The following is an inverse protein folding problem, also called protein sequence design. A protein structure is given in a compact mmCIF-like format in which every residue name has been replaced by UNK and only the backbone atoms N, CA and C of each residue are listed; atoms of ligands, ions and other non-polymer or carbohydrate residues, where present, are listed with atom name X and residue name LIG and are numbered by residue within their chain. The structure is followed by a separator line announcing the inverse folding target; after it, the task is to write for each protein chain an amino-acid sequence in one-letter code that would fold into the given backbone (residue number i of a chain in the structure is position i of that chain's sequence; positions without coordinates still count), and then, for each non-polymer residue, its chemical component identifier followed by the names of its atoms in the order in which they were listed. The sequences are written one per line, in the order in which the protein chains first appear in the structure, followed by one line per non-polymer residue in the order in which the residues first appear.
data_IF_503423319555
#
_entry.id   IF_503423319555
#
_cell.length_a   1.000
_cell.length_b   1.000
_cell.length_c   1.000
_cell.angle_alpha   90.00
_cell.angle_beta   90.00
_cell.angle_gamma   90.00
#
_symmetry.space_group_name_H-M   'P 1'
#
loop_
_entity.id
_entity.type
_entity.pdbx_description
1 polymer ?
#
# COMPACT_ATOMS: atom_id res chain seq x y z
N UNK A 1 8.27 16.17 -11.36
CA UNK A 1 9.30 15.79 -10.22
C UNK A 1 8.97 14.73 -9.73
N UNK A 2 9.38 13.38 -9.79
CA UNK A 2 9.27 12.03 -9.16
C UNK A 2 9.15 12.48 -7.77
N UNK A 3 8.38 12.36 -6.84
CA UNK A 3 8.43 12.57 -5.03
C UNK A 3 9.42 10.77 -5.01
N UNK A 4 10.35 11.55 -4.27
CA UNK A 4 11.60 10.48 -3.69
C UNK A 4 10.50 9.15 -3.16
N UNK A 5 10.10 8.26 -4.05
CA UNK A 5 9.55 6.76 -3.69
C UNK A 5 10.84 6.07 -3.20
N UNK A 6 10.12 5.86 -1.61
CA UNK A 6 10.88 4.64 -0.75
C UNK A 6 11.44 3.17 -1.80
N UNK A 7 12.33 3.41 -2.42
CA UNK A 7 12.84 2.45 -3.41
C UNK A 7 12.18 0.81 -3.24
N UNK A 8 12.20 0.52 -1.74
CA UNK A 8 11.54 -1.10 -1.07
C UNK A 8 9.93 -0.99 -1.21
N UNK A 9 9.74 -0.19 -1.30
CA UNK A 9 7.97 -0.14 -1.83
C UNK A 9 7.59 -0.99 -2.54
N UNK A 10 6.72 -2.26 -2.56
CA UNK A 10 6.60 -2.94 -3.45
C UNK A 10 5.17 -3.09 -3.69
N UNK A 11 4.93 -3.02 -4.98
CA UNK A 11 3.38 -3.98 -5.70
C UNK A 11 2.74 -2.13 -5.77
N UNK A 12 1.16 -2.08 -4.94
CA UNK A 12 0.28 -1.41 -5.20
C UNK A 12 0.37 -1.53 -3.45
N UNK A 13 0.22 -0.06 -2.89
CA UNK A 13 -0.16 0.04 -1.39
C UNK A 13 -0.88 1.25 -1.16
N UNK A 14 -1.61 1.28 -0.16
CA UNK A 14 -3.08 2.16 0.15
C UNK A 14 -3.93 1.53 -0.22
N UNK A 15 -3.97 0.39 -0.21
CA UNK A 15 -5.59 -0.57 -1.28
C UNK A 15 -6.56 -0.18 -0.48
N UNK A 16 -7.88 0.19 -1.11
CA UNK A 16 -8.89 0.41 -0.25
C UNK A 16 -9.94 -0.44 -1.73
N UNK A 17 -11.51 -0.89 -1.10
CA UNK A 17 -12.45 -1.37 -1.44
C UNK A 17 -13.29 -0.38 -2.23
N UNK A 18 -13.85 -0.41 -3.01
CA UNK A 18 -15.06 0.51 -3.68
C UNK A 18 -15.97 -0.30 -4.36
N UNK A 19 -17.02 -0.03 -3.51
CA UNK A 19 -18.33 -0.42 -4.01
C UNK A 19 -19.20 0.18 -5.58
N UNK A 20 -18.81 -0.35 -6.37
CA UNK A 20 -19.05 0.33 -7.84
C UNK A 20 -19.70 -0.30 -8.28
N UNK A 21 -21.43 0.46 -8.79
CA UNK A 21 -22.41 -0.47 -9.52
C UNK A 21 -22.01 0.07 -11.57
N UNK A 22 -22.50 -1.13 -12.31
CA UNK A 22 -22.49 -1.35 -13.61
C UNK A 22 -23.67 -0.62 -14.07
N UNK A 23 -23.91 0.29 -14.85
CA UNK A 23 -25.28 0.92 -15.10
C UNK A 23 -25.65 0.92 -16.51
N UNK A 24 -26.81 0.31 -16.92
CA UNK A 24 -26.93 0.01 -18.43
C UNK A 24 -27.80 1.88 -18.59
N UNK A 25 -28.00 2.11 -19.57
CA UNK A 25 -29.08 2.78 -20.23
C UNK A 25 -30.07 1.76 -21.39
N UNK A 26 -31.27 2.34 -21.58
CA UNK A 26 -32.24 1.79 -22.06
C UNK A 26 -31.64 2.40 -23.88
N UNK A 27 -31.08 3.81 -23.75
CA UNK A 27 -30.92 3.92 -24.95
C UNK A 27 -29.83 3.05 -26.10
N UNK A 28 -29.19 1.89 -25.14
CA UNK A 28 -28.06 1.50 -25.23
C UNK A 28 -26.92 2.03 -25.64
N UNK A 29 -26.42 3.21 -24.80
CA UNK A 29 -25.29 4.13 -24.46
C UNK A 29 -24.81 3.02 -23.55
N UNK A 30 -23.21 3.54 -23.63
CA UNK A 30 -22.31 2.69 -22.84
C UNK A 30 -22.48 2.72 -21.40
N UNK A 31 -21.93 1.48 -20.78
CA UNK A 31 -21.62 1.22 -19.16
C UNK A 31 -21.48 2.52 -19.00
N UNK A 32 -21.91 2.90 -17.35
CA UNK A 32 -21.32 3.64 -16.34
C UNK A 32 -20.76 3.50 -15.30
N UNK A 33 -20.01 3.55 -14.48
CA UNK A 33 -19.25 2.98 -13.55
C UNK A 33 -19.85 4.18 -12.34
N UNK A 34 -20.74 4.03 -11.68
CA UNK A 34 -20.87 5.01 -10.12
C UNK A 34 -21.00 4.49 -9.10
N UNK A 35 -20.50 5.12 -7.90
CA UNK A 35 -20.11 4.68 -6.72
C UNK A 35 -22.14 4.88 -6.40
N UNK A 36 -22.45 3.67 -5.06
CA UNK A 36 -23.79 3.90 -4.22
C UNK A 36 -23.59 4.98 -3.43
N UNK A 37 -24.25 5.61 -3.87
CA UNK A 37 -24.66 7.07 -2.78
C UNK A 37 -24.67 6.80 -1.26
N UNK A 38 -23.55 7.26 0.18
CA UNK A 38 -23.97 7.17 1.14
C UNK A 38 -25.01 6.31 1.83
N UNK A 39 -26.02 6.90 1.47
CA UNK A 39 -27.62 7.11 1.92
C UNK A 39 -27.71 5.28 2.16
N UNK A 40 -27.29 4.80 1.14
CA UNK A 40 -27.65 3.45 0.32
C UNK A 40 -26.74 2.58 0.86
N UNK A 41 -25.75 2.52 1.14
CA UNK A 41 -24.55 1.83 1.25
C UNK A 41 -25.18 0.35 2.05
N UNK A 42 -26.32 0.37 2.77
CA UNK A 42 -26.67 -0.52 3.71
C UNK A 42 -27.64 -1.47 2.63
N UNK A 43 -27.75 -1.36 1.32
CA UNK A 43 -28.35 -2.32 0.91
C UNK A 43 -27.98 -3.47 -0.06
N UNK A 44 -28.34 -4.42 -0.22
CA UNK A 44 -27.57 -5.74 -0.47
C UNK A 44 -27.19 -5.48 -1.68
N UNK A 45 -26.55 -6.60 -2.55
CA UNK A 45 -25.93 -6.61 -3.82
C UNK A 45 -27.29 -7.10 -4.53
N UNK A 46 -28.00 -7.94 -4.19
CA UNK A 46 -29.15 -8.24 -4.38
C UNK A 46 -30.44 -7.58 -4.81
N UNK A 47 -30.32 -6.20 -3.55
CA UNK A 47 -31.42 -5.45 -4.20
C UNK A 47 -30.90 -4.35 -5.14
N UNK A 48 -30.28 -4.22 -4.94
CA UNK A 48 -29.30 -3.58 -6.21
C UNK A 48 -29.52 -3.76 -7.55
N UNK A 49 -28.79 -5.29 -7.83
CA UNK A 49 -29.34 -5.88 -9.12
C UNK A 49 -30.30 -5.73 -9.97
N UNK A 50 -30.19 -5.43 -10.99
CA UNK A 50 -31.85 -4.75 -12.05
C UNK A 50 -32.30 -3.72 -11.29
N UNK A 51 -32.26 -2.90 -10.65
CA UNK A 51 -33.00 -1.76 -10.07
C UNK A 51 -32.56 -0.83 -10.66
N UNK A 52 -33.46 -0.11 -11.20
CA UNK A 52 -34.00 1.16 -11.68
C UNK A 52 -32.93 2.38 -10.70
N UNK A 53 -32.45 3.30 -11.32
CA UNK A 53 -31.51 4.22 -10.61
C UNK A 53 -31.25 5.59 -11.68
N UNK A 54 -31.26 6.48 -10.56
CA UNK A 54 -30.91 8.07 -10.82
C UNK A 54 -29.04 7.89 -10.93
N UNK A 55 -28.57 8.11 -12.44
CA UNK A 55 -26.85 8.56 -12.15
C UNK A 55 -26.67 10.03 -12.20
N UNK A 56 -25.90 9.90 -11.26
CA UNK A 56 -25.46 11.65 -11.19
C UNK A 56 -23.99 11.29 -11.97
N UNK A 57 -23.17 12.92 -11.65
CA UNK A 57 -21.83 12.71 -11.77
C UNK A 57 -20.91 11.58 -11.69
N UNK A 58 -20.86 11.39 -9.99
CA UNK A 58 -19.87 10.94 -9.38
C UNK A 58 -20.92 10.10 -8.85
N UNK A 59 -21.77 9.80 -8.20
CA UNK A 59 -22.80 8.30 -7.71
C UNK A 59 -23.82 7.98 -8.59
N UNK A 60 -24.54 7.11 -8.18
CA UNK A 60 -25.94 6.83 -8.69
C UNK A 60 -26.92 6.19 -7.47
N UNK A 61 -28.19 6.72 -7.94
CA UNK A 61 -29.36 6.20 -6.58
C UNK A 61 -30.11 5.29 -6.75
N UNK A 62 -30.16 4.03 -6.08
CA UNK A 62 -31.16 2.98 -6.30
C UNK A 62 -32.64 3.03 -5.99
N UNK A 63 -33.77 3.07 -7.21
CA UNK A 63 -34.94 3.25 -7.33
C UNK A 63 -35.52 1.59 -6.26
N UNK A 64 -35.14 1.01 -4.75
CA UNK A 64 -35.58 0.33 -4.25
C UNK A 64 -36.30 0.35 -3.73
N UNK A 65 -37.88 -0.73 -4.00
CA UNK A 65 -38.98 -0.34 -3.76
C UNK A 65 -39.43 0.08 -4.04
N UNK A 66 -41.03 0.48 -3.38
CA UNK A 66 -42.12 1.81 -3.33
C UNK A 66 -42.05 2.76 -2.64
N UNK A 67 -40.81 2.84 -1.95
CA UNK A 67 -40.40 4.48 -1.18
C UNK A 67 -40.03 5.29 -1.75
N UNK A 68 -40.82 6.61 -2.24
CA UNK A 68 -39.87 8.07 -3.15
C UNK A 68 -38.54 8.13 -2.90
N UNK A 69 -37.67 8.45 -3.43
CA UNK A 69 -36.13 8.77 -3.09
C UNK A 69 -36.34 10.46 -2.46
N UNK A 70 -36.00 10.84 -1.36
CA UNK A 70 -36.14 11.67 -0.88
C UNK A 70 -35.85 12.87 -1.66
N UNK A 71 -36.51 14.57 -1.19
CA UNK A 71 -36.88 15.49 -1.71
C UNK A 71 -35.15 16.12 -1.76
N UNK A 72 -34.25 15.78 -0.66
CA UNK A 72 -33.08 15.92 -0.43
C UNK A 72 -31.67 15.55 -1.44
N UNK A 73 -32.16 14.13 -1.64
CA UNK A 73 -31.17 12.92 -2.84
C UNK A 73 -31.33 13.49 -3.84
N UNK A 74 -32.83 13.81 -4.34
CA UNK A 74 -33.04 14.20 -5.60
C UNK A 74 -32.51 16.13 -6.17
N UNK A 75 -32.49 16.57 -5.43
CA UNK A 75 -31.70 17.91 -5.52
C UNK A 75 -30.27 17.61 -5.24
N UNK A 76 -29.94 17.12 -4.52
CA UNK A 76 -28.19 16.55 -4.81
C UNK A 76 -27.95 16.07 -6.42
N UNK A 77 -28.95 14.96 -6.86
CA UNK A 77 -28.51 14.63 -7.83
C UNK A 77 -29.03 15.52 -9.12
N UNK A 78 -29.72 16.44 -9.08
CA UNK A 78 -29.51 17.76 -9.81
C UNK A 78 -28.89 18.85 -10.03
N UNK A 79 -27.94 19.30 -8.92
CA UNK A 79 -26.62 20.05 -8.34
C UNK A 79 -25.47 19.83 -9.09
N UNK A 80 -25.52 18.17 -9.45
CA UNK A 80 -24.10 18.03 -10.30
C UNK A 80 -24.05 18.51 -11.56
N UNK A 81 -22.82 19.46 -11.79
CA UNK A 81 -22.64 19.54 -13.06
C UNK A 81 -22.34 18.01 -13.85
N UNK A 82 -23.35 17.85 -15.04
CA UNK A 82 -22.92 16.29 -15.58
C UNK A 82 -24.41 16.21 -16.27
N UNK A 83 -24.38 14.63 -16.80
CA UNK A 83 -25.66 14.14 -17.21
C UNK A 83 -26.28 13.39 -15.87
N UNK A 84 -27.05 13.78 -15.59
CA UNK A 84 -28.31 13.18 -14.68
C UNK A 84 -29.21 12.55 -15.72
N UNK A 85 -29.39 11.28 -15.24
CA UNK A 85 -30.28 10.25 -16.51
C UNK A 85 -30.78 9.15 -15.27
N UNK A 86 -31.82 8.53 -15.71
CA UNK A 86 -32.00 7.18 -15.46
C UNK A 86 -31.29 6.11 -16.01
N UNK A 87 -31.12 4.68 -15.19
CA UNK A 87 -30.33 3.31 -16.00
C UNK A 87 -31.04 2.27 -15.05
N UNK A 88 -30.93 1.40 -15.09
CA UNK A 88 -30.67 0.02 -14.36
C UNK A 88 -29.23 -0.30 -13.83
N UNK A 89 -29.42 -0.64 -13.25
CA UNK A 89 -27.59 -1.63 -12.78
C UNK A 89 -27.62 -2.93 -12.55
N UNK A 90 -27.16 -3.01 -13.51
CA UNK A 90 -26.72 -4.64 -14.30
C UNK A 90 -25.88 -5.37 -13.51
N UNK A 91 -24.75 -4.82 -12.62
CA UNK A 91 -24.12 -5.62 -11.75
C UNK A 91 -23.28 -4.61 -10.43
N UNK A 92 -23.09 -4.98 -9.43
CA UNK A 92 -22.68 -4.60 -8.34
C UNK A 92 -21.47 -5.24 -8.09
N UNK A 93 -19.92 -4.00 -8.34
CA UNK A 93 -18.92 -5.17 -8.34
C UNK A 93 -18.01 -4.09 -7.11
N UNK A 94 -17.31 -4.67 -6.61
CA UNK A 94 -16.24 -4.43 -5.64
C UNK A 94 -14.89 -3.95 -6.02
N UNK A 95 -14.39 -3.12 -6.29
CA UNK A 95 -13.38 -2.35 -7.40
C UNK A 95 -12.24 -2.21 -5.80
N UNK A 96 -11.10 -2.52 -6.07
CA UNK A 96 -10.15 -2.34 -5.51
C UNK A 96 -9.29 -1.56 -6.43
N UNK A 97 -8.51 -0.55 -5.75
CA UNK A 97 -8.25 0.70 -5.83
C UNK A 97 -6.55 0.87 -4.95
N UNK A 98 -5.52 1.34 -5.57
CA UNK A 98 -4.25 1.42 -4.19
C UNK A 98 -3.66 2.48 -5.08
N UNK A 99 -2.20 2.81 -5.05
CA UNK A 99 -0.97 3.98 -5.11
C UNK A 99 -0.36 2.79 -5.98
N UNK A 100 0.28 2.80 -7.22
CA UNK A 100 1.14 2.49 -7.90
C UNK A 100 2.65 3.01 -7.12
N UNK A 101 3.77 2.07 -7.92
CA UNK A 101 5.30 2.98 -7.71
C UNK A 101 5.50 4.36 -7.79
N UNK A 102 4.72 4.98 -8.26
CA UNK A 102 5.00 6.63 -8.42
C UNK A 102 4.04 7.29 -7.67
N UNK A 103 2.89 6.50 -6.45
CA UNK A 103 2.15 7.29 -5.66
C UNK A 103 0.82 7.35 -6.59
N UNK A 104 0.51 7.23 -7.83
CA UNK A 104 -0.37 7.45 -8.42
C UNK A 104 -1.83 6.40 -8.06
N UNK A 105 -2.89 7.23 -7.98
CA UNK A 105 -3.78 6.14 -7.64
C UNK A 105 -4.30 5.47 -9.27
N UNK A 106 -3.93 4.04 -8.71
CA UNK A 106 -4.77 3.41 -9.96
C UNK A 106 -5.55 2.25 -9.53
N UNK A 107 -6.00 1.84 -10.58
CA UNK A 107 -7.53 0.40 -10.32
C UNK A 107 -6.85 -0.80 -10.52
N UNK A 108 -6.82 -1.53 -9.59
CA UNK A 108 -6.16 -2.87 -8.92
C UNK A 108 -6.90 -4.31 -10.06
N UNK A 109 -7.82 -4.06 -9.68
CA UNK A 109 -8.58 -5.11 -9.91
C UNK A 109 -10.26 -5.02 -9.62
N UNK A 110 -11.28 -6.08 -9.93
CA UNK A 110 -12.12 -5.81 -9.68
C UNK A 110 -13.04 -7.71 -9.31
N UNK A 111 -13.52 -7.41 -8.27
CA UNK A 111 -13.94 -8.42 -7.67
C UNK A 111 -15.82 -8.74 -7.66
N UNK A 112 -16.67 -9.90 -7.42
CA UNK A 112 -18.54 -9.74 -7.52
C UNK A 112 -18.73 -9.86 -5.91
N UNK A 113 -17.87 -9.57 -5.17
CA UNK A 113 -18.33 -9.70 -3.21
C UNK A 113 -17.48 -8.97 -2.80
N UNK A 114 -18.16 -8.47 -1.94
CA UNK A 114 -17.24 -7.93 -1.00
C UNK A 114 -15.93 -8.77 -0.13
N UNK A 115 -16.60 -9.93 0.29
CA UNK A 115 -15.33 -10.86 1.25
C UNK A 115 -14.50 -11.12 -0.27
N UNK A 116 -14.41 -11.89 -1.24
CA UNK A 116 -13.43 -12.07 -2.60
C UNK A 116 -12.76 -10.28 -2.25
N UNK A 117 -13.09 -9.29 -2.18
CA UNK A 117 -12.13 -8.05 -2.20
C UNK A 117 -11.59 -7.95 -1.39
N UNK A 118 -11.89 -8.48 -0.09
CA UNK A 118 -11.30 -8.13 1.50
C UNK A 118 -9.99 -9.21 1.27
N UNK A 119 -10.43 -10.79 0.86
CA UNK A 119 -9.52 -11.44 0.50
C UNK A 119 -8.67 -11.20 -0.43
N UNK A 120 -8.62 -10.69 -1.41
CA UNK A 120 -7.32 -10.09 -2.30
C UNK A 120 -6.70 -9.24 -1.72
N UNK A 121 -7.65 -7.92 -1.28
CA UNK A 121 -6.88 -7.08 -0.44
C UNK A 121 -5.97 -7.78 0.65
N UNK A 122 -6.24 -8.44 1.68
CA UNK A 122 -6.11 -9.20 2.29
C UNK A 122 -4.06 -10.13 1.54
N UNK A 123 -4.46 -10.79 0.73
CA UNK A 123 -3.10 -11.27 0.34
C UNK A 123 -2.29 -10.43 -0.65
N UNK A 124 -2.84 -9.33 -0.89
CA UNK A 124 -1.77 -8.00 -1.50
C UNK A 124 -1.32 -7.26 -0.39
N UNK A 125 -1.81 -6.86 0.90
CA UNK A 125 -1.09 -6.17 1.80
C UNK A 125 -0.34 -6.90 2.84
N UNK A 126 0.07 -8.17 2.34
CA UNK A 126 0.97 -8.83 2.85
C UNK A 126 1.69 -9.03 4.35
N UNK A 127 0.25 -9.25 5.27
CA UNK A 127 -0.19 -9.01 6.66
C UNK A 127 0.23 -9.92 7.40
N UNK A 128 0.79 -11.43 6.37
CA UNK A 128 0.91 -12.85 6.51
C UNK A 128 1.98 -13.11 5.94
N UNK A 129 2.70 -14.42 5.87
CA UNK A 129 3.98 -14.88 5.40
C UNK A 129 4.02 -15.36 3.93
N UNK A 130 2.56 -15.40 3.06
CA UNK A 130 2.48 -15.53 1.84
C UNK A 130 3.35 -15.25 0.70
N UNK A 131 4.49 -13.79 1.61
CA UNK A 131 5.05 -13.46 0.73
C UNK A 131 6.73 -12.77 0.79
N UNK A 132 7.74 -13.13 0.38
CA UNK A 132 9.09 -13.11 1.16
C UNK A 132 9.51 -11.12 1.54
N UNK A 133 9.00 -11.03 2.38
CA UNK A 133 9.63 -9.44 3.22
C UNK A 133 11.67 -9.47 2.64
N UNK A 134 12.28 -9.99 1.71
CA UNK A 134 13.39 -10.12 1.81
C UNK A 134 14.03 -9.42 0.51
N UNK A 135 14.68 -8.66 0.51
CA UNK A 135 15.48 -7.99 -0.63
C UNK A 135 16.82 -8.26 -0.04
N UNK A 136 17.70 -8.81 -2.01
CA UNK A 136 19.21 -8.80 -2.18
C UNK A 136 19.47 -7.51 -3.01
N UNK A 137 20.22 -6.71 -2.68
CA UNK A 137 20.65 -5.34 -3.29
C UNK A 137 22.25 -5.58 -3.35
N UNK A 138 23.04 -4.97 -4.41
CA UNK A 138 24.26 -4.25 -4.29
C UNK A 138 24.68 -3.78 -3.06
N UNK A 139 25.59 -4.23 -2.97
CA UNK A 139 27.03 -4.00 -1.62
C UNK A 139 27.17 -2.30 -2.02
N UNK A 140 27.34 -2.43 -3.10
CA UNK A 140 27.23 -0.84 -4.01
C UNK A 140 27.05 0.57 -3.31
N UNK A 141 25.58 0.33 -2.74
CA UNK A 141 25.07 1.23 -1.58
C UNK A 141 25.45 1.71 -0.61
N UNK A 142 26.43 1.31 -0.31
CA UNK A 142 27.31 1.78 1.07
C UNK A 142 28.62 1.56 0.67
N UNK A 143 29.27 2.56 1.77
CA UNK A 143 30.75 2.66 1.52
C UNK A 143 31.41 1.27 1.98
N UNK A 144 32.95 1.51 2.18
CA UNK A 144 33.54 0.58 2.43
C UNK A 144 33.76 0.27 3.93
N UNK A 145 33.78 1.84 4.83
CA UNK A 145 33.59 1.53 5.76
C UNK A 145 32.67 1.37 6.54
N UNK A 146 30.85 1.44 6.20
CA UNK A 146 29.54 0.91 5.95
C UNK A 146 30.06 -0.57 5.97
N UNK A 147 30.26 -1.30 4.96
CA UNK A 147 30.58 -2.59 4.98
C UNK A 147 30.84 -3.00 6.19
N UNK A 148 32.52 -3.11 6.45
CA UNK A 148 33.29 -2.85 7.84
C UNK A 148 32.25 -2.73 9.03
N UNK A 149 32.04 -1.46 9.01
CA UNK A 149 30.67 -1.51 10.80
C UNK A 149 29.96 -2.94 10.45
N UNK A 150 29.14 -3.01 9.39
CA UNK A 150 28.07 -4.03 9.13
C UNK A 150 28.81 -5.50 9.71
N UNK A 151 29.91 -5.96 9.19
CA UNK A 151 30.56 -7.11 9.50
C UNK A 151 30.92 -7.04 11.09
N UNK A 152 31.49 -6.20 11.34
CA UNK A 152 32.01 -6.26 12.92
C UNK A 152 30.65 -6.46 13.81
N UNK A 153 29.12 -5.83 13.41
CA UNK A 153 27.67 -5.90 13.71
C UNK A 153 27.49 -7.43 13.75
N UNK A 154 28.06 -8.08 12.50
CA UNK A 154 27.35 -9.26 12.05
C UNK A 154 28.64 -10.73 13.32
N UNK A 155 29.90 -9.96 13.03
CA UNK A 155 30.55 -11.13 13.91
C UNK A 155 30.32 -10.49 15.65
N UNK A 156 29.59 -9.71 16.13
CA UNK A 156 29.71 -9.28 17.60
C UNK A 156 27.78 -9.41 17.94
N UNK A 157 27.48 -9.40 19.08
CA UNK A 157 26.03 -9.43 19.45
C UNK A 157 25.85 -8.15 19.31
N UNK A 158 24.49 -7.97 18.57
CA UNK A 158 24.06 -6.76 18.59
C UNK A 158 23.40 -5.98 19.20
N UNK A 159 24.04 -4.75 19.59
CA UNK A 159 23.05 -4.06 20.53
C UNK A 159 21.22 -4.38 20.33
N UNK A 160 21.06 -4.79 21.25
CA UNK A 160 19.30 -4.71 21.41
C UNK A 160 18.25 -3.57 21.05
N UNK A 161 18.54 -2.31 21.28
CA UNK A 161 18.15 -1.18 20.53
C UNK A 161 18.64 -0.69 19.48
N UNK A 162 19.29 -1.48 18.38
CA UNK A 162 18.93 -1.07 17.29
C UNK A 162 17.43 -1.82 16.33
N UNK A 163 17.16 -2.54 16.99
CA UNK A 163 15.73 -3.20 16.20
C UNK A 163 16.17 -3.40 14.74
N UNK A 164 17.30 -4.48 14.79
CA UNK A 164 18.04 -4.77 13.76
C UNK A 164 19.12 -6.33 14.51
N UNK A 165 19.46 -6.99 13.45
CA UNK A 165 20.50 -8.27 13.67
C UNK A 165 21.14 -7.77 12.41
N UNK A 166 22.46 -7.75 12.64
CA UNK A 166 23.54 -8.51 11.68
C UNK A 166 23.70 -9.87 11.33
N UNK A 167 24.06 -10.75 10.45
CA UNK A 167 24.39 -12.08 10.41
C UNK A 167 25.48 -11.92 9.33
N UNK A 168 26.51 -12.89 9.09
CA UNK A 168 26.88 -13.63 8.31
C UNK A 168 26.02 -14.62 6.87
N UNK A 169 26.60 -14.40 5.62
CA UNK A 169 26.12 -15.78 4.90
C UNK A 169 27.38 -16.82 4.92
N UNK A 170 27.12 -17.85 5.02
CA UNK A 170 28.13 -18.48 5.05
C UNK A 170 28.51 -18.60 3.56
N UNK A 171 29.80 -18.64 3.25
CA UNK A 171 30.62 -18.68 2.17
C UNK A 171 30.47 -17.54 0.85
N UNK A 172 29.50 -16.50 1.31
CA UNK A 172 29.32 -15.41 0.66
C UNK A 172 29.97 -14.53 1.00
N UNK A 173 30.40 -13.22 0.68
CA UNK A 173 30.90 -11.96 1.10
C UNK A 173 29.64 -11.17 1.33
N UNK A 174 28.16 -11.03 1.48
CA UNK A 174 27.38 -10.51 1.79
C UNK A 174 27.09 -10.83 2.96
N UNK A 175 26.45 -10.00 3.38
CA UNK A 175 25.93 -9.34 5.20
C UNK A 175 24.36 -9.37 5.22
N UNK A 176 23.75 -10.09 5.80
CA UNK A 176 22.59 -10.10 6.19
C UNK A 176 21.80 -9.12 7.42
N UNK A 177 20.94 -8.85 6.98
CA UNK A 177 19.93 -7.88 8.08
C UNK A 177 18.72 -8.46 8.10
N UNK A 178 18.90 -8.55 9.80
CA UNK A 178 17.31 -9.02 10.30
C UNK A 178 16.61 -7.86 10.66
N UNK A 179 15.89 -7.38 9.79
CA UNK A 179 14.69 -5.99 10.84
C UNK A 179 13.77 -6.31 11.73
N UNK A 180 13.70 -5.63 12.98
CA UNK A 180 12.70 -5.87 13.60
C UNK A 180 11.74 -5.22 13.90
N UNK A 181 10.40 -5.25 14.30
CA UNK A 181 9.29 -4.58 14.76
C UNK A 181 9.01 -3.27 13.32
N UNK A 182 9.43 -3.89 12.34
CA UNK A 182 9.13 -3.18 10.98
C UNK A 182 7.27 -3.24 10.31
N UNK A 183 6.52 -2.25 9.96
CA UNK A 183 7.20 -1.33 9.43
C UNK A 183 7.31 -0.25 10.45
N UNK A 184 8.49 0.42 10.02
CA UNK A 184 9.11 1.54 11.41
C UNK A 184 8.99 2.48 11.11
N UNK A 185 7.05 2.67 11.02
CA UNK A 185 6.35 4.15 10.95
C UNK A 185 6.62 4.66 12.56
N UNK A 186 5.78 5.42 12.59
CA UNK A 186 5.41 6.07 14.33
C UNK A 186 4.88 5.60 14.99
N UNK A 187 3.48 5.09 14.24
CA UNK A 187 2.13 4.13 14.66
C UNK A 187 2.75 2.74 15.54
N UNK A 188 3.55 2.05 14.54
CA UNK A 188 3.90 0.98 14.58
C UNK A 188 4.90 0.34 15.90
N UNK A 189 5.96 1.76 15.75
CA UNK A 189 6.84 1.75 16.66
C UNK A 189 6.29 2.03 18.11
N UNK A 190 5.71 2.95 17.73
CA UNK A 190 5.31 3.35 19.47
C UNK A 190 4.07 2.25 20.19
N UNK A 191 3.61 1.49 19.35
CA UNK A 191 2.91 0.56 20.04
C UNK A 191 4.17 -0.66 20.27
N UNK A 192 4.94 -0.87 19.05
CA UNK A 192 5.89 -2.38 19.30
C UNK A 192 7.17 -2.02 20.38
N UNK A 193 7.40 -0.75 21.20
CA UNK A 193 8.76 -0.17 21.50
C UNK A 193 8.34 1.25 22.47
N UNK A 194 7.34 1.99 22.28
CA UNK A 194 7.11 3.14 22.96
C UNK A 194 7.64 4.47 22.32
N UNK A 195 8.34 4.19 20.77
CA UNK A 195 9.34 4.99 20.13
C UNK A 195 9.09 5.50 19.06
N UNK A 196 9.40 6.74 18.30
CA UNK A 196 9.06 6.87 16.78
C UNK A 196 9.83 6.70 16.04
N UNK A 197 10.02 6.93 15.05
CA UNK A 197 10.97 6.71 13.96
C UNK A 197 12.01 7.77 14.31
N UNK A 198 11.59 8.85 14.47
CA UNK A 198 12.59 9.65 14.38
C UNK A 198 13.76 9.31 15.86
N UNK A 199 13.33 8.62 16.71
CA UNK A 199 13.67 8.59 17.65
C UNK A 199 14.54 7.55 17.81
N UNK A 200 14.36 6.42 17.04
CA UNK A 200 15.21 5.26 16.23
C UNK A 200 16.01 5.75 15.35
N UNK A 201 16.20 6.73 14.68
CA UNK A 201 16.94 7.31 14.01
C UNK A 201 18.15 7.85 14.29
N UNK A 202 17.73 8.76 15.87
CA UNK A 202 18.70 9.41 16.92
C UNK A 202 19.62 8.11 17.20
N UNK A 203 19.15 7.00 17.54
CA UNK A 203 19.41 6.28 18.29
C UNK A 203 20.55 5.21 17.55
N UNK A 204 20.30 5.23 16.17
CA UNK A 204 21.29 4.72 15.15
C UNK A 204 22.44 5.90 15.27
N UNK A 205 22.11 6.78 15.32
CA UNK A 205 23.39 7.98 15.16
C UNK A 205 24.00 8.40 16.33
N UNK A 206 23.20 7.55 17.51
CA UNK A 206 24.20 7.73 18.83
C UNK A 206 25.23 6.82 19.21
N UNK A 207 24.86 5.42 18.44
CA UNK A 207 25.78 4.43 18.66
C UNK A 207 26.99 4.04 17.26
N UNK A 208 26.60 5.71 16.55
CA UNK A 208 28.23 5.45 15.64
C UNK A 208 27.62 4.80 14.22
N UNK A 209 26.22 4.60 14.35
CA UNK A 209 25.48 3.62 12.80
C UNK A 209 26.16 5.21 11.56
N UNK A 210 26.90 4.70 10.70
CA UNK A 210 27.52 5.52 9.35
C UNK A 210 25.64 5.68 8.58
N UNK A 211 25.83 6.89 8.42
CA UNK A 211 24.57 7.81 7.42
C UNK A 211 23.99 7.07 6.27
N UNK A 212 24.75 6.89 5.57
CA UNK A 212 24.36 5.62 4.16
C UNK A 212 23.86 4.67 4.81
N UNK A 213 24.31 3.41 6.00
CA UNK A 213 23.53 2.32 6.35
C UNK A 213 22.00 2.35 6.83
N UNK A 214 22.19 3.91 7.97
CA UNK A 214 21.10 4.41 8.59
C UNK A 214 19.78 4.51 7.52
N UNK A 215 20.53 5.46 6.76
CA UNK A 215 19.17 5.93 5.38
C UNK A 215 18.42 4.95 4.53
N UNK A 216 19.65 3.58 4.51
CA UNK A 216 18.73 2.48 3.95
C UNK A 216 18.01 1.60 4.84
N UNK A 217 18.03 1.51 5.86
CA UNK A 217 17.75 0.52 7.07
C UNK A 217 16.44 1.53 7.26
N UNK A 218 15.92 2.70 7.42
CA UNK A 218 15.07 3.95 7.28
C UNK A 218 14.57 3.38 6.28
N UNK A 219 14.60 3.68 5.14
CA UNK A 219 13.90 3.45 4.15
C UNK A 219 13.24 1.93 4.34
N UNK A 220 14.15 0.65 4.06
CA UNK A 220 13.73 -0.41 4.23
C UNK A 220 12.62 -1.06 5.06
N UNK A 221 12.93 -0.32 6.49
CA UNK A 221 12.01 -0.47 8.10
C UNK A 221 10.58 0.10 7.47
N UNK A 222 10.62 1.43 7.08
CA UNK A 222 9.71 2.10 6.21
C UNK A 222 8.37 1.06 5.60
N UNK A 223 9.20 0.45 4.93
CA UNK A 223 8.71 -0.84 3.46
C UNK A 223 8.32 -2.01 4.19
N UNK A 224 8.44 -2.25 5.40
CA UNK A 224 8.20 -3.37 5.75
C UNK A 224 9.17 -4.69 5.36
N UNK A 225 10.24 -4.24 5.49
CA UNK A 225 11.67 -5.28 4.75
C UNK A 225 11.72 -6.03 6.33
N UNK A 226 11.62 -6.94 6.23
CA UNK A 226 12.25 -7.88 7.74
C UNK A 226 13.85 -8.68 7.20
N UNK A 227 14.33 -8.84 6.25
CA UNK A 227 15.71 -9.51 5.70
C UNK A 227 15.69 -8.21 4.64
N UNK A 228 17.07 -8.12 4.97
CA UNK A 228 17.96 -7.21 3.64
C UNK A 228 19.24 -7.79 3.79
N UNK A 229 19.85 -8.78 2.31
CA UNK A 229 21.36 -8.86 1.82
C UNK A 229 21.91 -7.76 0.88
N UNK A 230 22.71 -7.66 1.94
CA UNK A 230 23.89 -6.52 1.22
C UNK A 230 24.79 -7.40 0.27
N UNK A 231 24.81 -7.84 -0.65
CA UNK A 231 25.42 -8.79 -1.79
C UNK A 231 26.57 -7.83 -2.86
N UNK A 232 27.83 -7.80 -2.75
CA UNK A 232 28.37 -7.38 -4.57
C UNK A 232 27.86 -7.96 -5.39
N UNK A 233 27.23 -8.88 -5.56
CA UNK A 233 27.04 -9.94 -6.88
C UNK A 233 25.70 -9.28 -7.26
N UNK A 234 24.77 -8.72 -6.23
CA UNK A 234 23.28 -8.12 -6.54
C UNK A 234 23.70 -7.72 -7.38
N UNK A 235 22.31 -6.88 -8.32
CA UNK A 235 22.02 -5.69 -8.78
C UNK A 235 21.72 -4.60 -7.87
N UNK A 236 22.19 -3.14 -8.40
CA UNK A 236 21.80 -2.27 -7.77
C UNK A 236 20.36 -1.90 -8.08
N UNK A 237 19.53 -1.68 -6.68
CA UNK A 237 18.49 -1.07 -6.94
C UNK A 237 17.78 0.55 -6.85
N UNK A 238 17.27 0.15 -7.72
CA UNK A 238 16.90 1.47 -8.46
C UNK A 238 16.50 2.81 -7.51
N UNK A 239 16.58 3.85 -7.57
CA UNK A 239 15.87 5.04 -6.78
C UNK A 239 16.92 4.65 -5.53
N UNK A 240 17.85 4.10 -5.08
CA UNK A 240 18.77 4.07 -4.07
C UNK A 240 20.08 4.11 -4.42
N UNK A 241 20.82 5.69 -3.72
CA UNK A 241 21.96 6.22 -4.12
C UNK A 241 22.70 5.16 -4.16
N UNK A 242 24.07 5.12 -4.99
CA UNK A 242 25.23 4.39 -5.03
C UNK A 242 26.13 5.37 -3.66
N UNK A 243 26.68 4.68 -2.86
CA UNK A 243 27.72 5.16 -2.38
C UNK A 243 28.84 6.23 -3.40
N UNK A 244 29.25 7.06 -2.73
CA UNK A 244 30.20 7.96 -3.53
C UNK A 244 31.96 7.20 -3.00
N UNK A 245 32.68 6.84 -3.93
CA UNK A 245 34.35 6.35 -4.01
C UNK A 245 35.06 7.30 -3.21
#
# INVERSE_FOLDING_TARGET
MSQNLNPFLRGYWNLRIVRTLSISYEDGSPHVWRNIHASQQHLSDEELVSSPCIVASDFAVARNGTEPVSAELMAECDAGEGVSGEGVIGAVVYAIHGNDFDGRPVHVGDTYSAEAAREVVQRLSFETGYYSRCWEISSAHISEETGRYLADLADLATPEAFLFIAFRVPYSPAIGIKLISTPWTDNNLEHAGGISAKQLRQEHRNKGMPDDLANILDLAGQADVRILILDADAPALLGLPLAES
#
